data_IF_083027930707
#
_entry.id   IF_083027930707
#
_cell.length_a   1.000
_cell.length_b   1.000
_cell.length_c   1.000
_cell.angle_alpha   90.00
_cell.angle_beta   90.00
_cell.angle_gamma   90.00
#
_symmetry.space_group_name_H-M   'P 1'
#
loop_
_entity.id
_entity.type
_entity.pdbx_description
1 polymer ?
#
# COMPACT_ATOMS: atom_id res chain seq x y z
N UNK A 1 17.46 -1.28 5.56
CA UNK A 1 16.56 -0.57 5.37
C UNK A 1 15.22 -1.30 4.63
N UNK A 2 14.03 -1.18 5.38
CA UNK A 2 12.96 -1.36 5.08
C UNK A 2 12.40 -0.93 3.41
N UNK A 3 12.27 -1.60 3.04
CA UNK A 3 11.92 -0.90 1.50
C UNK A 3 10.43 -1.93 1.46
N UNK A 4 9.02 -1.52 1.49
CA UNK A 4 7.85 -1.46 1.47
C UNK A 4 7.45 -1.88 -0.31
N UNK A 5 7.09 -2.99 -0.90
CA UNK A 5 6.57 -2.91 -2.00
C UNK A 5 5.23 -2.76 -1.89
N UNK A 6 4.73 -1.51 -2.41
CA UNK A 6 3.70 -0.98 -2.76
C UNK A 6 2.71 -2.07 -3.54
N UNK A 7 2.96 -2.57 -4.65
CA UNK A 7 2.53 -3.04 -5.86
C UNK A 7 1.93 -4.75 -5.36
N UNK A 8 2.85 -4.90 -4.37
CA UNK A 8 3.09 -6.55 -3.86
C UNK A 8 1.55 -5.94 -3.01
N UNK A 9 1.73 -5.31 -2.08
CA UNK A 9 0.43 -5.23 -1.13
C UNK A 9 -0.61 -5.13 -1.59
N UNK A 10 -0.91 -4.71 -2.43
CA UNK A 10 -2.31 -4.10 -3.29
C UNK A 10 -2.57 -4.86 -4.09
N UNK A 11 -1.96 -5.72 -4.64
CA UNK A 11 -2.46 -6.93 -5.29
C UNK A 11 -2.71 -7.97 -4.45
N UNK A 12 -2.01 -8.24 -3.33
CA UNK A 12 -2.67 -9.27 -2.02
C UNK A 12 -3.78 -8.50 -1.69
N UNK A 13 -4.28 -7.63 -1.59
CA UNK A 13 -5.45 -6.84 -1.29
C UNK A 13 -6.50 -7.13 -2.07
N UNK A 14 -5.71 -6.70 -3.64
CA UNK A 14 -7.22 -6.59 -4.21
C UNK A 14 -7.43 -7.97 -4.95
N UNK A 15 -6.40 -8.70 -4.70
CA UNK A 15 -6.58 -10.38 -5.15
C UNK A 15 -7.61 -11.09 -4.00
N UNK A 16 -7.62 -10.48 -3.00
CA UNK A 16 -8.75 -10.96 -2.11
C UNK A 16 -10.25 -10.28 -2.38
N UNK A 17 -10.29 -9.46 -3.07
CA UNK A 17 -11.39 -8.86 -3.44
C UNK A 17 -12.12 -9.18 -4.68
N UNK A 18 -11.23 -8.63 -5.71
CA UNK A 18 -11.12 -9.05 -6.71
C UNK A 18 -10.41 -9.33 -7.87
N UNK A 19 -10.31 -10.02 -8.46
CA UNK A 19 -9.29 -10.21 -9.43
C UNK A 19 -9.12 -9.91 -10.37
N UNK A 20 -9.85 -8.71 -11.34
CA UNK A 20 -10.10 -8.04 -12.18
C UNK A 20 -9.07 -6.91 -11.54
N UNK A 21 -9.57 -6.03 -10.60
CA UNK A 21 -9.13 -5.17 -10.22
C UNK A 21 -7.06 -5.41 -9.89
N UNK A 22 -6.79 -6.53 -9.02
CA UNK A 22 -5.96 -7.16 -9.18
C UNK A 22 -4.66 -7.29 -10.58
N UNK A 23 -5.80 -7.49 -11.53
CA UNK A 23 -4.33 -7.43 -12.65
C UNK A 23 -4.68 -6.87 -13.25
N UNK A 24 -5.00 -4.98 -13.20
CA UNK A 24 -5.41 -4.05 -13.63
C UNK A 24 -3.81 -3.19 -12.99
N UNK A 25 -2.73 -3.60 -13.99
CA UNK A 25 -1.52 -2.39 -13.77
C UNK A 25 -2.00 -0.80 -13.04
N UNK A 26 -2.22 -0.07 -14.25
CA UNK A 26 -3.13 1.29 -14.01
C UNK A 26 -3.27 1.33 -12.28
N UNK A 27 -4.71 0.36 -11.85
CA UNK A 27 -5.16 0.40 -10.55
C UNK A 27 -4.27 0.27 -9.76
N UNK A 28 -3.13 -0.85 -9.96
CA UNK A 28 -2.16 -1.21 -8.75
C UNK A 28 -1.36 0.13 -8.52
N UNK A 29 -0.75 0.27 -9.47
CA UNK A 29 0.31 1.47 -9.41
C UNK A 29 -0.56 2.45 -8.52
N UNK A 30 -1.60 3.00 -9.01
CA UNK A 30 -2.62 4.40 -8.59
C UNK A 30 -2.63 3.95 -7.10
N UNK A 31 -2.79 2.79 -6.36
CA UNK A 31 -3.44 2.69 -5.20
C UNK A 31 -1.96 2.67 -4.69
N UNK A 32 -0.82 1.63 -5.24
CA UNK A 32 0.38 1.71 -4.44
C UNK A 32 0.65 3.05 -4.18
N UNK A 33 0.62 4.49 -5.04
CA UNK A 33 1.35 5.57 -4.87
C UNK A 33 0.48 6.21 -3.46
N UNK A 34 -1.04 5.72 -3.33
CA UNK A 34 -1.73 6.11 -2.50
C UNK A 34 -1.21 6.01 -1.13
N UNK A 35 -1.33 4.44 -1.35
CA UNK A 35 -0.73 3.71 0.37
C UNK A 35 0.73 4.35 0.64
N UNK A 36 2.06 4.47 -0.52
CA UNK A 36 3.08 4.96 0.20
C UNK A 36 2.90 6.16 0.46
N UNK A 37 2.34 7.07 0.37
CA UNK A 37 2.12 8.67 0.52
C UNK A 37 1.54 8.65 2.01
N UNK A 38 0.22 7.72 2.27
CA UNK A 38 -0.11 6.94 3.85
C UNK A 38 0.60 7.20 4.36
N UNK A 39 1.45 5.90 4.07
CA UNK A 39 2.79 5.31 4.90
C UNK A 39 3.56 6.55 5.47
N UNK A 40 4.26 6.98 4.56
CA UNK A 40 5.12 8.36 4.84
C UNK A 40 4.68 9.39 5.78
N UNK A 41 3.10 10.18 5.46
CA UNK A 41 2.51 10.88 6.41
C UNK A 41 2.44 10.23 7.66
N UNK A 42 2.28 8.84 8.18
CA UNK A 42 2.13 8.54 8.91
C UNK A 42 3.55 8.33 10.01
N UNK A 43 4.85 7.86 9.12
CA UNK A 43 5.91 8.01 9.65
C UNK A 43 5.95 9.18 10.02
N UNK A 44 5.68 9.81 9.00
CA UNK A 44 6.01 11.81 9.60
C UNK A 44 5.59 11.98 10.80
N UNK A 45 4.58 11.64 11.32
CA UNK A 45 3.58 11.48 12.47
C UNK A 45 4.38 11.40 13.59
N UNK A 46 5.27 10.48 13.65
CA UNK A 46 5.38 10.02 14.31
C UNK A 46 5.13 8.31 14.47
N UNK A 47 4.80 7.89 13.82
CA UNK A 47 4.01 6.38 14.15
C UNK A 47 5.53 5.61 14.12
N UNK A 48 5.16 4.43 14.48
CA UNK A 48 6.37 2.73 14.03
C UNK A 48 5.77 3.01 12.92
N UNK A 49 6.93 1.90 12.15
CA UNK A 49 6.56 1.31 10.60
C UNK A 49 5.62 0.50 10.71
N UNK A 50 5.35 -0.46 11.69
CA UNK A 50 4.34 -1.50 11.58
C UNK A 50 2.67 -0.51 11.87
N UNK A 51 2.48 -0.01 12.60
CA UNK A 51 1.50 1.07 12.76
C UNK A 51 1.04 2.05 11.90
N UNK A 52 2.34 2.81 10.72
CA UNK A 52 2.17 3.23 9.45
C UNK A 52 1.54 2.52 8.45
N UNK A 53 1.86 1.09 8.50
CA UNK A 53 1.44 0.09 7.16
C UNK A 53 0.55 -0.11 7.83
N UNK A 54 -0.34 -0.43 9.09
CA UNK A 54 -1.05 -0.73 9.10
C UNK A 54 -2.42 0.55 8.80
N UNK A 55 -2.16 1.80 8.73
CA UNK A 55 -2.91 3.02 9.02
C UNK A 55 -2.89 3.73 7.68
N UNK A 56 -2.00 2.31 6.66
CA UNK A 56 -2.32 2.90 4.86
C UNK A 56 -3.04 1.95 4.73
N UNK A 57 -3.43 0.77 5.05
CA UNK A 57 -4.23 -0.19 4.39
C UNK A 57 -5.33 0.21 5.30
#
# INVERSE_FOLDING_TARGET
>A
MSHIDWRSVVRTELGSITRDAASDEDIVEELAQHLAQRYDEAIASGAAPDAARQRAL
#
